data_IF_742234227399
#
_entry.id   IF_742234227399
#
_cell.length_a   1.000
_cell.length_b   1.000
_cell.length_c   1.000
_cell.angle_alpha   90.00
_cell.angle_beta   90.00
_cell.angle_gamma   90.00
#
_symmetry.space_group_name_H-M   'P 1'
#
loop_
_entity.id
_entity.type
_entity.pdbx_description
1 polymer ?
#
# COMPACT_ATOMS: atom_id res chain seq x y z
N UNK A 1 9.20 -19.21 -15.18
CA UNK A 1 9.46 -18.04 -15.26
C UNK A 1 11.10 -18.31 -15.33
N UNK A 2 11.63 -17.84 -16.60
CA UNK A 2 12.86 -17.19 -16.53
C UNK A 2 13.76 -16.15 -16.15
N UNK A 3 14.78 -15.47 -15.90
CA UNK A 3 15.44 -14.46 -14.84
C UNK A 3 14.95 -13.48 -15.73
N UNK A 4 14.82 -13.73 -17.53
CA UNK A 4 14.24 -12.15 -18.19
C UNK A 4 13.28 -11.54 -17.57
N UNK A 5 12.18 -12.47 -17.75
CA UNK A 5 10.77 -12.53 -17.67
C UNK A 5 10.38 -12.22 -16.24
N UNK A 6 11.54 -12.59 -15.36
CA UNK A 6 10.96 -12.19 -13.75
C UNK A 6 11.29 -10.47 -13.70
N UNK A 7 12.22 -10.10 -14.31
CA UNK A 7 12.92 -9.06 -14.49
C UNK A 7 11.76 -8.28 -15.18
N UNK A 8 11.43 -8.56 -15.84
CA UNK A 8 10.38 -7.26 -16.79
C UNK A 8 9.34 -7.20 -15.74
N UNK A 9 8.87 -8.14 -15.53
CA UNK A 9 8.00 -8.14 -14.19
C UNK A 9 8.15 -7.92 -13.71
N UNK A 10 9.19 -7.82 -12.78
CA UNK A 10 9.35 -6.78 -11.39
C UNK A 10 9.75 -5.49 -11.92
N UNK A 11 10.14 -5.04 -13.09
CA UNK A 11 10.46 -3.76 -13.56
C UNK A 11 8.91 -2.80 -13.78
N UNK A 12 8.19 -3.90 -14.41
CA UNK A 12 6.55 -3.44 -14.37
C UNK A 12 6.09 -2.95 -13.32
N UNK A 13 6.13 -3.78 -11.65
CA UNK A 13 5.04 -3.79 -10.97
C UNK A 13 6.00 -2.26 -10.51
N UNK A 14 7.25 -1.89 -9.82
CA UNK A 14 7.62 -1.16 -9.58
C UNK A 14 7.22 0.30 -10.36
N UNK A 15 7.40 -0.04 -11.51
CA UNK A 15 6.84 1.31 -12.01
C UNK A 15 5.35 1.55 -11.90
N UNK A 16 4.63 0.35 -11.55
CA UNK A 16 3.20 0.56 -11.19
C UNK A 16 2.87 1.31 -9.86
N UNK A 17 3.89 0.99 -8.70
CA UNK A 17 3.87 1.34 -7.62
C UNK A 17 4.01 2.82 -7.32
N UNK A 18 5.31 3.18 -8.27
CA UNK A 18 5.58 4.52 -8.67
C UNK A 18 4.42 5.20 -8.63
N UNK A 19 3.28 5.25 -10.13
CA UNK A 19 2.59 5.90 -10.55
C UNK A 19 1.23 5.94 -9.98
N UNK A 20 0.74 4.89 -8.97
CA UNK A 20 0.03 4.46 -8.26
C UNK A 20 0.32 5.46 -7.46
N UNK A 21 1.28 5.73 -6.33
CA UNK A 21 1.93 6.51 -5.02
C UNK A 21 1.55 7.86 -5.86
N UNK A 22 2.14 8.11 -6.90
CA UNK A 22 2.07 9.49 -7.45
C UNK A 22 0.42 10.15 -7.94
N UNK A 23 -0.60 9.34 -8.15
CA UNK A 23 -1.91 9.23 -8.24
C UNK A 23 -2.75 9.53 -6.89
N UNK A 24 -2.26 8.66 -5.92
CA UNK A 24 -2.79 8.25 -4.20
C UNK A 24 -1.91 9.55 -3.08
N UNK A 25 -0.75 9.89 -4.00
CA UNK A 25 0.20 10.99 -2.75
C UNK A 25 -1.16 12.21 -2.05
N UNK A 26 -1.63 13.00 -2.86
CA UNK A 26 -2.62 13.90 -2.41
C UNK A 26 -3.53 13.11 -1.29
N UNK A 27 -4.24 11.65 -1.45
CA UNK A 27 -4.92 11.78 -0.27
C UNK A 27 -4.08 11.09 0.87
N UNK A 28 -2.90 10.55 0.98
CA UNK A 28 -1.75 10.60 2.00
C UNK A 28 -1.41 11.69 2.60
N UNK A 29 -0.89 13.07 2.25
CA UNK A 29 -1.48 14.41 2.54
C UNK A 29 -2.20 14.45 2.96
N UNK A 30 -3.05 14.65 2.83
CA UNK A 30 -4.23 15.48 3.48
C UNK A 30 -4.53 17.16 3.26
N UNK A 31 -4.14 17.96 2.12
CA UNK A 31 -3.77 19.34 2.14
C UNK A 31 -2.23 19.67 3.09
N UNK A 32 -1.75 18.75 3.32
CA UNK A 32 -0.72 18.90 4.15
C UNK A 32 1.11 18.27 3.50
N UNK A 33 1.95 18.68 3.75
CA UNK A 33 2.94 18.80 3.17
C UNK A 33 3.80 17.09 3.65
N UNK A 34 3.22 16.66 4.84
CA UNK A 34 3.69 15.27 5.72
C UNK A 34 2.55 14.02 4.74
N UNK A 35 3.52 13.09 4.32
CA UNK A 35 2.74 12.03 3.23
C UNK A 35 2.43 10.76 4.67
N UNK A 36 2.49 11.10 5.53
CA UNK A 36 1.93 10.05 6.90
C UNK A 36 0.74 11.01 7.20
N UNK A 37 0.31 11.84 6.86
CA UNK A 37 -0.64 12.59 7.25
C UNK A 37 -1.88 12.18 7.81
N UNK A 38 -2.67 11.00 6.91
CA UNK A 38 -3.50 10.32 6.73
C UNK A 38 -3.53 9.81 7.76
N UNK A 39 -2.56 8.83 8.09
CA UNK A 39 -1.72 7.61 9.35
C UNK A 39 -2.07 9.10 10.70
N UNK A 40 -1.65 9.55 10.37
CA UNK A 40 -1.65 10.33 12.14
C UNK A 40 -3.11 10.75 12.19
N UNK A 41 -3.74 11.46 11.23
CA UNK A 41 -5.27 11.93 11.23
C UNK A 41 -6.25 11.28 11.98
N UNK A 42 -6.07 10.18 11.45
CA UNK A 42 -6.82 8.85 11.19
C UNK A 42 -6.64 8.26 12.72
N UNK A 43 -5.25 8.15 13.65
CA UNK A 43 -4.67 7.47 14.56
C UNK A 43 -5.60 8.83 15.75
N UNK A 44 -5.45 10.02 15.31
CA UNK A 44 -5.58 10.68 16.37
C UNK A 44 -7.42 10.47 16.62
N UNK A 45 -7.74 10.89 15.43
CA UNK A 45 -9.42 10.51 15.15
C UNK A 45 -9.96 9.01 16.45
N UNK A 46 -9.37 8.41 16.15
CA UNK A 46 -9.51 6.47 16.54
C UNK A 46 -9.27 6.46 17.87
N UNK A 47 -7.87 7.44 18.57
CA UNK A 47 -7.80 7.22 19.57
C UNK A 47 -6.13 6.43 20.01
N UNK A 48 -5.48 5.93 18.62
CA UNK A 48 -5.03 4.95 18.32
C UNK A 48 -3.42 5.50 18.07
N UNK A 49 -2.47 4.25 17.55
CA UNK A 49 -1.13 5.09 16.86
C UNK A 49 -1.34 5.06 15.55
N UNK A 50 -0.79 5.52 14.95
CA UNK A 50 -0.27 5.46 13.62
C UNK A 50 -0.04 3.97 12.80
N UNK A 51 0.80 3.51 13.60
CA UNK A 51 1.23 2.38 12.64
C UNK A 51 0.15 1.46 12.69
N UNK A 52 -1.00 1.38 13.93
CA UNK A 52 -1.82 0.06 14.10
C UNK A 52 -2.75 0.24 13.26
N UNK A 53 -2.97 1.87 12.26
CA UNK A 53 -3.41 2.18 11.10
C UNK A 53 -3.30 2.20 10.21
N UNK A 54 -1.90 2.41 9.88
CA UNK A 54 -1.23 1.64 8.71
C UNK A 54 -1.44 -0.20 9.01
N UNK A 55 -1.17 -0.64 9.53
CA UNK A 55 -1.29 -2.19 9.84
C UNK A 55 -2.74 -2.20 9.42
N UNK A 56 -3.82 -1.90 9.36
CA UNK A 56 -5.16 -2.31 9.24
C UNK A 56 -5.07 -2.22 7.46
N UNK A 57 -4.42 -1.05 7.57
CA UNK A 57 -4.70 -0.98 5.29
C UNK A 57 -3.44 -1.76 4.71
N UNK A 58 -2.54 -2.17 5.56
CA UNK A 58 -1.60 -3.07 5.23
C UNK A 58 -2.14 -4.83 5.07
N UNK A 59 -2.93 -5.14 6.23
CA UNK A 59 -3.65 -6.20 6.47
C UNK A 59 -4.74 -6.62 5.13
N UNK A 60 -5.58 -5.17 4.68
CA UNK A 60 -6.76 -5.71 4.00
C UNK A 60 -6.13 -5.98 2.74
N UNK A 61 -4.56 -5.38 2.45
CA UNK A 61 -4.29 -5.93 1.24
C UNK A 61 -3.52 -7.02 0.84
N UNK A 62 -3.22 -7.56 2.30
CA UNK A 62 -3.26 -9.29 2.06
C UNK A 62 -4.18 -9.67 2.16
N UNK A 63 -5.42 -9.82 2.81
CA UNK A 63 -6.34 -10.29 2.23
C UNK A 63 -6.72 -10.37 1.60
N UNK A 64 -6.95 -9.27 1.01
CA UNK A 64 -7.30 -9.20 -1.13
C UNK A 64 -6.28 -10.05 -2.15
N UNK A 65 -5.15 -10.25 -1.80
CA UNK A 65 -4.44 -11.21 -2.38
C UNK A 65 -4.80 -13.19 -1.91
N UNK A 66 -4.82 -13.15 -0.91
CA UNK A 66 -5.90 -14.45 -0.77
C UNK A 66 -7.37 -14.76 -1.29
N UNK A 67 -7.89 -13.73 -1.17
CA UNK A 67 -9.33 -13.61 -1.73
C UNK A 67 -9.10 -14.07 -3.08
N UNK A 68 -8.05 -13.07 -4.09
CA UNK A 68 -7.73 -13.27 -5.28
C UNK A 68 -7.76 -15.44 -5.38
N UNK A 69 -6.70 -15.53 -4.93
CA UNK A 69 -6.38 -16.90 -4.85
C UNK A 69 -7.42 -18.08 -4.70
N UNK A 70 -8.23 -17.95 -3.86
CA UNK A 70 -9.15 -18.22 -3.27
C UNK A 70 -9.82 -18.72 -4.28
N UNK A 71 -10.97 -17.87 -4.75
CA UNK A 71 -12.24 -17.43 -6.02
C UNK A 71 -11.42 -16.61 -6.95
N UNK A 72 -10.95 -17.24 -7.49
CA UNK A 72 -10.67 -16.72 -9.16
C UNK A 72 -12.02 -16.20 -10.34
N UNK A 73 -13.01 -16.83 -9.35
CA UNK A 73 -14.36 -16.60 -10.53
C UNK A 73 -15.23 -15.30 -10.13
N UNK A 74 -14.53 -14.89 -8.55
CA UNK A 74 -15.24 -13.57 -8.72
C UNK A 74 -14.48 -12.88 -9.27
N UNK A 75 -15.69 -11.38 -9.68
CA UNK A 75 -15.14 -11.00 -10.15
C UNK A 75 -14.43 -9.43 -9.70
N UNK A 76 -13.63 -8.95 -9.68
CA UNK A 76 -12.40 -8.37 -8.56
C UNK A 76 -12.14 -6.55 -9.19
N UNK A 77 -12.42 -5.72 -8.35
CA UNK A 77 -12.55 -4.37 -8.48
C UNK A 77 -11.22 -3.84 -8.60
N UNK A 78 -10.48 -4.63 -8.26
CA UNK A 78 -8.74 -4.01 -8.61
C UNK A 78 -8.25 -5.44 -9.62
N UNK A 79 -6.80 -4.96 -10.11
CA UNK A 79 -6.07 -6.53 -10.23
C UNK A 79 -5.17 -6.90 -9.29
N UNK A 80 -4.72 -8.14 -9.69
CA UNK A 80 -3.83 -8.42 -8.50
C UNK A 80 -2.39 -7.90 -8.68
N UNK A 81 -2.00 -7.17 -9.56
CA UNK A 81 -0.76 -6.42 -9.92
C UNK A 81 -0.67 -5.10 -9.00
N UNK A 82 -1.94 -4.31 -8.98
CA UNK A 82 -2.46 -3.49 -8.58
C UNK A 82 -2.38 -3.88 -6.92
N UNK A 83 -2.81 -4.65 -6.43
CA UNK A 83 -2.78 -5.16 -4.87
C UNK A 83 -1.25 -5.21 -4.34
N UNK A 84 -0.41 -6.32 -5.18
CA UNK A 84 1.48 -5.72 -4.94
C UNK A 84 1.60 -4.61 -5.02
N UNK A 85 1.29 -3.44 -5.90
CA UNK A 85 1.63 -2.04 -6.13
C UNK A 85 1.33 -1.54 -4.38
N UNK A 86 0.18 -1.58 -4.54
CA UNK A 86 -0.39 -1.13 -3.07
C UNK A 86 0.45 -1.82 -1.73
N UNK A 87 1.17 -2.82 -2.18
CA UNK A 87 1.78 -3.58 -0.72
C UNK A 87 3.06 -3.05 -0.43
N UNK A 88 4.05 -2.55 -1.82
CA UNK A 88 5.08 -2.31 -1.98
C UNK A 88 4.53 -0.72 -1.18
N UNK A 89 3.81 0.25 -1.73
CA UNK A 89 4.01 1.77 -1.40
C UNK A 89 3.75 1.98 0.49
N UNK A 90 2.72 0.41 0.61
CA UNK A 90 2.44 0.45 2.32
C UNK A 90 3.62 -0.14 2.70
N UNK A 91 4.74 -0.85 2.05
CA UNK A 91 6.28 -0.97 2.87
C UNK A 91 6.66 0.17 3.04
N UNK A 92 7.03 0.92 2.58
CA UNK A 92 7.56 2.25 2.10
C UNK A 92 7.16 3.14 3.25
N UNK A 93 5.88 3.35 3.56
CA UNK A 93 4.72 4.52 4.19
C UNK A 93 5.28 3.70 5.73
N UNK A 94 5.51 2.33 6.06
CA UNK A 94 5.11 1.50 7.11
C UNK A 94 6.83 2.06 7.43
N UNK A 95 8.03 1.65 6.73
CA UNK A 95 8.85 2.45 7.19
C UNK A 95 9.37 3.95 7.84
N UNK A 96 8.72 4.62 7.22
CA UNK A 96 8.35 6.06 6.98
C UNK A 96 7.86 6.11 8.62
N UNK A 97 6.90 5.24 8.89
CA UNK A 97 6.59 5.73 10.32
C UNK A 97 7.73 5.06 11.38
N UNK A 98 8.63 4.00 10.80
CA UNK A 98 9.31 3.89 12.02
C UNK A 98 10.40 4.49 11.91
N UNK A 99 10.68 5.13 10.95
CA UNK A 99 11.59 6.45 10.70
C UNK A 99 11.16 7.53 11.70
N UNK A 100 9.88 7.53 11.56
CA UNK A 100 9.64 9.26 12.68
C UNK A 100 9.53 8.57 13.93
N UNK A 101 9.06 7.15 13.93
CA UNK A 101 8.99 6.69 15.43
C UNK A 101 7.65 6.89 15.74
N UNK A 102 6.57 6.90 14.41
CA UNK A 102 5.06 6.96 14.38
C UNK A 102 4.44 5.67 15.09
N UNK A 103 5.03 5.12 16.15
CA UNK A 103 4.28 3.52 16.12
C UNK A 103 3.11 3.63 17.15
#
# INVERSE_FOLDING_TARGET
MTQKEFNKLSKALDYMAKDVMKSKGPEYTQESTDILANFKNTAERLNTKPLKVWGCFFDKQISSIYAHSNNSSLKKAESIESRFADIINYCHLGLALFKEREL
#
